data_IF_444091401844
#
_entry.id   IF_444091401844
#
_cell.length_a   1.000
_cell.length_b   1.000
_cell.length_c   1.000
_cell.angle_alpha   90.00
_cell.angle_beta   90.00
_cell.angle_gamma   90.00
#
_symmetry.space_group_name_H-M   'P 1'
#
loop_
_entity.id
_entity.type
_entity.pdbx_description
1 polymer ?
#
# COMPACT_ATOMS: atom_id res chain seq x y z
N UNK A 1 19.58 -15.31 3.33
CA UNK A 1 19.00 -16.20 4.70
C UNK A 1 18.47 -17.31 3.83
N UNK A 2 18.27 -18.67 4.12
CA UNK A 2 17.26 -19.39 3.43
C UNK A 2 16.18 -20.13 4.57
N UNK A 3 15.02 -19.77 4.57
CA UNK A 3 13.71 -20.27 5.37
C UNK A 3 13.54 -21.45 4.55
N UNK A 4 13.80 -22.14 5.53
CA UNK A 4 13.49 -23.65 4.81
C UNK A 4 11.78 -23.60 5.55
N UNK A 5 10.50 -23.37 4.60
CA UNK A 5 9.47 -23.30 5.26
C UNK A 5 8.86 -24.57 5.36
N UNK A 6 8.97 -25.58 5.82
CA UNK A 6 8.30 -26.81 6.07
C UNK A 6 7.06 -26.41 7.10
N UNK A 7 6.16 -26.54 6.16
CA UNK A 7 4.24 -26.55 6.65
C UNK A 7 3.56 -27.17 5.83
N UNK A 8 2.46 -27.71 6.09
CA UNK A 8 1.69 -28.31 5.61
C UNK A 8 0.58 -27.60 4.69
N UNK A 9 0.47 -25.90 5.57
CA UNK A 9 -0.25 -24.90 5.40
C UNK A 9 0.67 -23.91 3.82
N UNK A 10 1.61 -24.69 3.49
CA UNK A 10 2.65 -23.75 2.58
C UNK A 10 2.26 -24.92 1.05
N UNK A 11 2.21 -25.66 1.73
CA UNK A 11 1.69 -26.83 0.56
C UNK A 11 0.52 -26.91 -0.16
N UNK A 12 -0.35 -26.60 0.65
CA UNK A 12 -1.66 -26.34 1.08
C UNK A 12 -2.18 -25.03 -0.21
N UNK A 13 -1.79 -23.84 0.56
CA UNK A 13 -1.33 -22.74 -0.66
C UNK A 13 -0.82 -23.06 -1.99
N UNK A 14 0.22 -23.37 -2.31
CA UNK A 14 0.70 -24.01 -3.61
C UNK A 14 -0.15 -24.71 -4.49
N UNK A 15 -0.62 -25.67 -3.45
CA UNK A 15 -1.66 -26.50 -4.36
C UNK A 15 -3.18 -25.61 -5.02
N UNK A 16 -3.50 -24.34 -3.96
CA UNK A 16 -4.49 -24.03 -4.41
C UNK A 16 -4.37 -23.34 -5.29
N UNK A 17 -2.60 -22.51 -5.04
CA UNK A 17 -2.33 -21.60 -6.22
C UNK A 17 -2.14 -21.85 -7.63
N UNK A 18 -1.39 -23.30 -7.49
CA UNK A 18 -1.15 -24.37 -8.96
C UNK A 18 -2.87 -24.83 -9.41
N UNK A 19 -3.79 -24.99 -8.79
CA UNK A 19 -4.82 -25.42 -8.91
C UNK A 19 -5.86 -24.19 -9.88
N UNK A 20 -5.31 -23.01 -9.20
CA UNK A 20 -6.22 -21.33 -10.27
C UNK A 20 -5.34 -20.77 -11.31
N UNK A 21 -3.70 -21.23 -11.31
CA UNK A 21 -2.96 -20.84 -12.20
C UNK A 21 -2.78 -22.08 -13.52
N UNK A 22 -3.08 -23.13 -13.10
CA UNK A 22 -2.62 -24.35 -14.22
C UNK A 22 -1.29 -24.69 -13.74
N UNK A 23 -0.66 -24.35 -12.62
CA UNK A 23 1.01 -24.55 -12.58
C UNK A 23 1.34 -25.76 -12.04
N UNK A 24 2.36 -26.18 -12.63
CA UNK A 24 2.64 -27.57 -12.07
C UNK A 24 3.67 -27.94 -11.55
N UNK A 25 4.44 -26.91 -11.01
CA UNK A 25 5.87 -26.59 -10.29
C UNK A 25 6.06 -26.08 -9.54
N UNK A 26 6.05 -26.35 -7.86
CA UNK A 26 6.01 -25.87 -6.70
C UNK A 26 6.99 -24.81 -6.65
N UNK A 27 8.17 -24.60 -6.61
CA UNK A 27 9.34 -23.48 -6.82
C UNK A 27 8.84 -22.29 -7.84
N UNK A 28 7.95 -22.52 -9.16
CA UNK A 28 7.38 -21.32 -10.15
C UNK A 28 6.51 -21.03 -9.46
N UNK A 29 5.91 -21.53 -8.84
CA UNK A 29 4.09 -21.28 -8.24
C UNK A 29 4.43 -20.09 -7.23
N UNK A 30 5.68 -20.73 -6.00
CA UNK A 30 6.42 -20.06 -5.11
C UNK A 30 6.43 -18.25 -5.45
N UNK A 31 7.96 -18.69 -7.21
CA UNK A 31 8.13 -17.22 -7.27
C UNK A 31 7.19 -16.43 -7.85
N UNK A 32 6.40 -16.94 -8.89
CA UNK A 32 5.50 -16.12 -9.23
C UNK A 32 4.49 -15.40 -8.04
N UNK A 33 4.13 -15.92 -7.28
CA UNK A 33 3.09 -15.43 -6.35
C UNK A 33 4.35 -14.54 -5.37
N UNK A 34 5.17 -14.69 -5.10
CA UNK A 34 6.11 -13.67 -4.42
C UNK A 34 5.95 -12.85 -5.23
N UNK A 35 6.74 -12.96 -6.31
CA UNK A 35 6.57 -11.52 -7.67
C UNK A 35 5.95 -11.00 -7.51
N UNK A 36 4.89 -11.57 -7.72
CA UNK A 36 3.44 -10.66 -7.95
C UNK A 36 3.05 -9.38 -6.95
N UNK A 37 2.99 -10.27 -5.43
CA UNK A 37 2.99 -9.32 -3.98
C UNK A 37 4.06 -8.33 -4.07
N UNK A 38 5.34 -8.59 -4.29
CA UNK A 38 6.53 -7.60 -4.34
C UNK A 38 5.93 -6.61 -5.02
N UNK A 39 5.74 -6.91 -6.27
CA UNK A 39 5.06 -5.54 -7.41
C UNK A 39 3.90 -4.96 -6.81
N UNK A 40 2.85 -5.35 -5.86
CA UNK A 40 1.38 -5.39 -5.48
C UNK A 40 2.31 -4.27 -4.02
N UNK A 41 3.42 -4.48 -3.42
CA UNK A 41 3.60 -3.79 -2.20
C UNK A 41 4.68 -2.78 -3.22
N UNK A 42 5.44 -2.65 -4.12
CA UNK A 42 6.11 -1.78 -4.63
C UNK A 42 5.34 -0.85 -5.29
N UNK A 43 4.12 -0.88 -5.66
CA UNK A 43 2.77 -0.51 -6.60
C UNK A 43 1.81 0.44 -5.51
N UNK A 44 2.40 -0.19 -4.48
CA UNK A 44 1.50 0.58 -3.43
C UNK A 44 1.68 2.04 -2.98
N UNK A 45 1.36 2.89 -3.73
CA UNK A 45 1.72 4.30 -3.38
C UNK A 45 1.87 5.14 -2.20
N UNK A 46 2.61 5.73 -2.08
CA UNK A 46 3.12 6.35 -0.62
C UNK A 46 2.08 7.23 -0.18
N UNK A 47 2.11 7.27 1.33
CA UNK A 47 1.16 8.07 1.77
C UNK A 47 1.49 9.30 1.52
N UNK A 48 2.53 9.94 1.37
CA UNK A 48 3.22 11.39 0.80
C UNK A 48 2.57 12.07 -0.56
N UNK A 49 2.69 11.09 -1.29
CA UNK A 49 1.97 10.89 -3.11
C UNK A 49 0.17 10.85 -2.42
N UNK A 50 -0.21 9.88 -2.29
CA UNK A 50 -1.57 9.75 -2.37
C UNK A 50 -2.26 10.91 -1.63
N UNK A 51 -1.35 11.98 -0.45
CA UNK A 51 -1.56 13.08 -0.05
C UNK A 51 -1.80 14.12 -0.91
N UNK A 52 -0.47 14.44 -1.74
CA UNK A 52 -0.42 15.60 -2.40
C UNK A 52 -1.10 15.59 -3.38
N UNK A 53 -2.08 14.23 -4.30
CA UNK A 53 -3.31 14.17 -4.84
C UNK A 53 -4.06 15.18 -4.63
N UNK A 54 -4.30 15.16 -3.01
CA UNK A 54 -5.94 15.64 -2.21
C UNK A 54 -5.24 17.01 -2.42
N UNK A 55 -4.22 17.42 -1.80
CA UNK A 55 -3.41 18.50 -1.82
C UNK A 55 -3.79 19.73 -2.94
N UNK A 56 -3.10 18.76 -3.91
CA UNK A 56 -3.14 19.65 -5.22
C UNK A 56 -4.83 19.80 -5.78
N UNK A 57 -5.53 18.56 -5.30
CA UNK A 57 -6.80 19.22 -5.65
C UNK A 57 -7.61 20.26 -5.02
N UNK A 58 -7.40 19.71 -3.67
CA UNK A 58 -7.76 21.08 -2.51
C UNK A 58 -6.52 22.39 -3.34
N UNK A 59 -5.43 22.30 -3.49
CA UNK A 59 -5.26 24.02 -3.79
C UNK A 59 -5.88 24.44 -5.06
N UNK A 60 -6.11 23.26 -6.17
CA UNK A 60 -6.72 23.95 -7.42
C UNK A 60 -8.07 24.01 -7.21
N UNK A 61 -8.49 23.99 -5.85
CA UNK A 61 -10.37 24.87 -5.66
C UNK A 61 -10.43 26.09 -4.77
N UNK A 62 -8.63 26.46 -4.60
CA UNK A 62 -8.47 27.54 -3.68
C UNK A 62 -8.11 27.35 -2.39
N UNK A 63 -8.03 26.53 -1.53
CA UNK A 63 -8.37 25.86 -0.50
C UNK A 63 -6.60 26.19 -0.52
N UNK A 64 -6.27 27.07 1.02
CA UNK A 64 -4.56 27.08 1.38
C UNK A 64 -4.12 26.32 2.54
N UNK A 65 -2.94 26.17 3.05
CA UNK A 65 -3.06 25.99 4.61
C UNK A 65 -3.15 26.75 4.82
N UNK A 66 -4.02 26.69 6.46
CA UNK A 66 -3.92 27.36 7.35
C UNK A 66 -2.57 28.20 8.07
N UNK A 67 -1.50 27.70 7.79
CA UNK A 67 -0.18 27.84 8.76
C UNK A 67 -0.61 27.07 9.65
N UNK A 68 -0.45 28.05 10.81
CA UNK A 68 -0.19 27.75 12.04
C UNK A 68 -1.45 27.46 12.79
N UNK A 69 -2.47 25.90 12.95
CA UNK A 69 -3.26 26.03 13.49
C UNK A 69 -3.90 26.60 14.74
N UNK A 70 -2.82 26.99 15.60
CA UNK A 70 -3.60 27.39 16.83
C UNK A 70 -4.37 29.13 15.92
N UNK A 71 -3.14 29.75 15.83
CA UNK A 71 -3.17 30.68 15.30
C UNK A 71 -4.47 31.22 14.28
N UNK A 72 -4.65 30.39 13.52
CA UNK A 72 -6.42 29.86 13.00
C UNK A 72 -6.98 29.65 13.50
N UNK A 73 -7.11 29.08 14.35
CA UNK A 73 -8.25 28.67 15.58
C UNK A 73 -8.67 29.71 16.36
N UNK A 74 -7.54 30.39 17.33
CA UNK A 74 -7.35 31.46 17.41
C UNK A 74 -8.45 33.14 16.77
N UNK A 75 -7.72 33.35 15.43
CA UNK A 75 -8.64 33.88 14.50
C UNK A 75 -10.34 33.90 14.10
N UNK A 76 -10.64 32.13 14.27
CA UNK A 76 -11.89 31.74 14.32
C UNK A 76 -12.60 31.98 15.14
N UNK A 77 -12.15 32.02 16.46
CA UNK A 77 -12.86 32.03 18.02
C UNK A 77 -13.28 33.79 18.06
N UNK A 78 -12.12 34.23 17.57
CA UNK A 78 -11.99 35.43 17.92
C UNK A 78 -11.22 35.97 19.34
N UNK A 79 -10.31 35.20 19.60
CA UNK A 79 -9.44 35.46 20.52
C UNK A 79 -8.38 35.90 20.03
N UNK A 80 -7.69 37.27 19.69
CA UNK A 80 -6.59 37.74 19.56
C UNK A 80 -6.24 38.26 20.75
#
# INVERSE_FOLDING_TARGET
MAMLIKGDEIDQLVARYCAMTGLTNKSEAVRRALAAQIEALAAEESLAVRVAKIQDRAAADGFRPAGDDKAFMDDLWGEV
#
